data_IF_381866863522
#
_entry.id   IF_381866863522
#
_cell.length_a   1.000
_cell.length_b   1.000
_cell.length_c   1.000
_cell.angle_alpha   90.00
_cell.angle_beta   90.00
_cell.angle_gamma   90.00
#
_symmetry.space_group_name_H-M   'P 1'
#
loop_
_entity.id
_entity.type
_entity.pdbx_description
1 polymer ?
#
# COMPACT_ATOMS: atom_id res chain seq x y z
N UNK A 1 -13.58 34.27 83.29
CA UNK A 1 -14.13 35.24 81.76
C UNK A 1 -12.93 34.37 80.81
N UNK A 2 -13.60 33.30 80.52
CA UNK A 2 -12.84 32.73 79.02
C UNK A 2 -13.63 32.28 78.04
N UNK A 3 -13.66 33.11 76.94
CA UNK A 3 -14.19 32.62 75.72
C UNK A 3 -13.52 31.98 74.64
N UNK A 4 -14.29 30.54 74.81
CA UNK A 4 -13.99 29.81 73.76
C UNK A 4 -14.53 29.99 72.50
N UNK A 5 -14.02 30.74 71.51
CA UNK A 5 -14.12 31.35 70.65
C UNK A 5 -14.05 30.23 69.00
N UNK A 6 -15.07 29.85 68.50
CA UNK A 6 -15.43 28.84 67.24
C UNK A 6 -14.76 28.85 66.22
N UNK A 7 -13.27 28.30 66.59
CA UNK A 7 -12.43 28.54 65.25
C UNK A 7 -12.62 26.84 64.51
N UNK A 8 -13.06 25.95 64.89
CA UNK A 8 -12.95 24.62 64.52
C UNK A 8 -14.30 24.75 62.89
N UNK A 9 -15.44 25.62 63.06
CA UNK A 9 -16.00 25.44 61.82
C UNK A 9 -15.47 26.81 60.30
N UNK A 10 -14.17 27.04 60.97
CA UNK A 10 -14.23 27.72 59.92
C UNK A 10 -12.46 26.71 59.42
N UNK A 11 -12.33 25.86 59.83
CA UNK A 11 -11.06 25.39 59.47
C UNK A 11 -11.85 23.66 58.92
N UNK A 12 -12.90 23.44 59.07
CA UNK A 12 -13.43 22.52 58.54
C UNK A 12 -14.43 22.97 56.54
N UNK A 13 -14.33 24.28 56.66
CA UNK A 13 -14.81 24.71 55.40
C UNK A 13 -13.79 24.52 54.34
N UNK A 14 -12.45 25.30 54.59
CA UNK A 14 -11.30 25.12 53.66
C UNK A 14 -10.64 23.83 53.40
N UNK A 15 -11.03 22.70 54.06
CA UNK A 15 -10.78 21.29 53.77
C UNK A 15 -11.53 21.09 52.76
N UNK A 16 -13.26 21.08 52.67
CA UNK A 16 -13.97 21.29 51.89
C UNK A 16 -13.69 21.42 50.21
N UNK A 17 -13.44 22.76 50.28
CA UNK A 17 -13.05 23.63 49.59
C UNK A 17 -12.06 23.10 48.22
N UNK A 18 -10.57 22.82 49.17
CA UNK A 18 -9.63 22.41 48.79
C UNK A 18 -9.38 20.55 48.28
N UNK A 19 -10.30 19.87 48.99
CA UNK A 19 -10.57 18.69 48.23
C UNK A 19 -11.46 18.73 47.17
N UNK A 20 -12.59 19.54 47.16
CA UNK A 20 -13.45 20.18 45.59
C UNK A 20 -12.73 20.52 45.25
N UNK A 21 -12.09 21.33 45.02
CA UNK A 21 -10.77 21.93 43.63
C UNK A 21 -9.62 21.02 43.37
N UNK A 22 -9.56 20.18 43.91
CA UNK A 22 -8.45 18.65 44.01
C UNK A 22 -9.53 18.08 42.90
N UNK A 23 -10.06 17.87 43.54
CA UNK A 23 -11.42 16.56 42.47
C UNK A 23 -11.62 17.45 40.94
N UNK A 24 -11.70 18.89 41.20
CA UNK A 24 -12.20 19.01 40.19
C UNK A 24 -11.06 19.32 38.90
N UNK A 25 -9.90 19.77 39.27
CA UNK A 25 -9.05 19.80 38.64
C UNK A 25 -8.09 18.48 38.47
N UNK A 26 -8.05 17.65 39.05
CA UNK A 26 -8.50 16.23 38.55
C UNK A 26 -8.85 15.83 37.31
N UNK A 27 -10.37 15.99 37.89
CA UNK A 27 -11.33 15.51 36.53
C UNK A 27 -10.90 16.50 35.04
N UNK A 28 -10.65 17.51 35.36
CA UNK A 28 -10.34 18.80 33.97
C UNK A 28 -8.93 17.89 33.89
N UNK A 29 -7.89 17.38 34.19
CA UNK A 29 -6.75 16.48 34.15
C UNK A 29 -6.82 15.30 33.30
N UNK A 30 -7.47 14.17 34.13
CA UNK A 30 -8.27 13.18 33.46
C UNK A 30 -8.99 13.44 32.21
N UNK A 31 -9.76 14.24 32.00
CA UNK A 31 -9.98 14.64 30.94
C UNK A 31 -9.79 14.74 29.53
N UNK A 32 -8.63 16.14 29.95
CA UNK A 32 -7.81 16.66 29.00
C UNK A 32 -6.66 15.45 28.09
N UNK A 33 -6.09 14.68 29.23
CA UNK A 33 -5.31 13.70 28.95
C UNK A 33 -6.48 12.35 28.03
N UNK A 34 -7.14 12.08 28.31
CA UNK A 34 -8.52 11.32 27.44
C UNK A 34 -8.36 11.77 26.14
N UNK A 35 -9.33 13.18 26.30
CA UNK A 35 -8.64 13.59 24.91
C UNK A 35 -7.98 13.21 23.71
N UNK A 36 -6.53 13.51 24.69
CA UNK A 36 -5.23 13.63 24.11
C UNK A 36 -5.09 12.37 23.38
N UNK A 37 -4.91 11.37 24.25
CA UNK A 37 -5.09 10.18 23.80
C UNK A 37 -6.04 9.21 22.62
N UNK A 38 -7.31 9.86 22.89
CA UNK A 38 -8.17 10.05 21.48
C UNK A 38 -8.04 10.41 20.06
N UNK A 39 -7.26 11.14 20.39
CA UNK A 39 -6.98 12.23 18.89
C UNK A 39 -5.70 11.61 18.76
N UNK A 40 -4.98 10.93 19.20
CA UNK A 40 -3.65 10.70 18.88
C UNK A 40 -4.18 9.10 18.37
N UNK A 41 -4.85 8.60 19.21
CA UNK A 41 -5.82 7.28 18.57
C UNK A 41 -5.92 7.29 16.90
N UNK A 42 -7.15 8.46 16.54
CA UNK A 42 -7.80 8.77 15.16
C UNK A 42 -6.57 8.95 14.59
N UNK A 43 -5.97 9.88 15.12
CA UNK A 43 -4.70 10.37 13.74
C UNK A 43 -3.72 8.92 13.33
N UNK A 44 -3.64 8.11 14.67
CA UNK A 44 -2.87 7.07 14.03
C UNK A 44 -3.56 5.89 13.42
N UNK A 45 -5.27 5.64 13.66
CA UNK A 45 -6.11 4.64 12.74
C UNK A 45 -5.93 5.27 11.33
N UNK A 46 -6.11 7.03 11.04
CA UNK A 46 -6.18 7.16 9.73
C UNK A 46 -5.04 7.16 9.07
N UNK A 47 -3.78 7.33 9.31
CA UNK A 47 -2.48 7.05 8.87
C UNK A 47 -2.70 5.61 8.54
N UNK A 48 -2.92 4.57 9.64
CA UNK A 48 -2.71 3.40 9.28
C UNK A 48 -3.43 2.97 7.62
N UNK A 49 -5.19 3.52 8.22
CA UNK A 49 -5.63 3.28 6.76
C UNK A 49 -4.87 4.00 5.57
N UNK A 50 -4.37 5.21 5.63
CA UNK A 50 -4.58 5.69 3.93
C UNK A 50 -2.87 4.41 3.80
N UNK A 51 -1.36 4.40 4.53
CA UNK A 51 -1.01 3.57 3.86
C UNK A 51 -1.03 2.30 3.58
N UNK A 52 -2.32 1.49 4.71
CA UNK A 52 -3.02 0.03 3.91
C UNK A 52 -3.50 0.26 2.68
N UNK A 53 -4.52 1.36 2.32
CA UNK A 53 -4.88 1.82 1.40
C UNK A 53 -4.10 2.09 -0.12
N UNK A 54 -3.36 2.61 -0.07
CA UNK A 54 -1.74 2.95 -0.80
C UNK A 54 -0.92 1.77 -1.13
N UNK A 55 -0.56 0.71 -0.17
CA UNK A 55 -0.36 -0.65 -0.59
C UNK A 55 -1.28 -1.42 -0.77
N UNK A 56 -2.51 -1.65 -0.81
CA UNK A 56 -3.18 -2.75 -1.33
C UNK A 56 -4.05 -2.44 -2.36
N UNK A 57 -4.35 -1.17 -2.73
CA UNK A 57 -4.96 -0.25 -3.88
C UNK A 57 -4.61 -0.10 -5.44
N UNK A 58 -3.03 0.05 -5.09
CA UNK A 58 -2.22 0.61 -6.04
C UNK A 58 -0.80 -0.11 -5.88
N UNK A 59 0.39 -0.13 -4.63
CA UNK A 59 1.35 -0.78 -5.21
C UNK A 59 1.49 -2.10 -4.93
N UNK A 60 0.63 -2.59 -4.33
CA UNK A 60 0.94 -4.44 -4.44
C UNK A 60 0.29 -5.16 -5.76
N UNK A 61 -0.80 -4.62 -6.50
CA UNK A 61 -1.74 -4.76 -7.61
C UNK A 61 -0.53 -4.46 -8.77
N UNK A 62 0.27 -3.32 -8.40
CA UNK A 62 0.58 -2.83 -9.71
C UNK A 62 2.06 -3.92 -9.83
N UNK A 63 2.81 -3.43 -8.62
CA UNK A 63 3.99 -4.52 -8.83
C UNK A 63 3.70 -6.04 -9.15
N UNK A 64 2.77 -6.56 -8.57
CA UNK A 64 2.35 -7.38 -9.00
C UNK A 64 2.50 -8.21 -10.51
N UNK A 65 1.61 -6.81 -10.93
CA UNK A 65 1.28 -7.23 -12.81
C UNK A 65 2.90 -6.86 -12.86
N UNK A 66 3.69 -6.05 -12.43
CA UNK A 66 4.78 -5.56 -13.37
C UNK A 66 5.92 -6.84 -13.22
N UNK A 67 6.09 -7.52 -12.41
CA UNK A 67 6.67 -8.91 -11.56
C UNK A 67 6.21 -9.80 -12.58
N UNK A 68 4.96 -10.29 -12.73
CA UNK A 68 4.44 -10.96 -13.74
C UNK A 68 4.76 -10.71 -15.41
N UNK A 69 4.94 -9.62 -16.09
CA UNK A 69 5.93 -9.34 -16.73
C UNK A 69 6.67 -9.38 -17.11
N UNK A 70 7.65 -9.00 -16.19
CA UNK A 70 8.82 -9.57 -16.57
C UNK A 70 9.39 -10.82 -16.42
N UNK A 71 8.51 -11.80 -15.57
CA UNK A 71 9.15 -13.08 -15.42
C UNK A 71 8.71 -13.41 -16.79
N UNK A 72 7.16 -13.31 -17.39
CA UNK A 72 7.17 -13.69 -18.77
C UNK A 72 7.72 -13.37 -19.83
N UNK A 73 8.67 -12.08 -19.49
CA UNK A 73 9.47 -11.67 -20.89
C UNK A 73 10.95 -12.31 -20.69
N UNK A 74 11.21 -12.52 -19.36
CA UNK A 74 12.35 -13.15 -19.34
C UNK A 74 12.45 -14.55 -19.75
N UNK A 75 11.13 -15.41 -18.97
CA UNK A 75 11.44 -16.88 -19.18
C UNK A 75 10.81 -17.29 -20.55
N UNK A 76 10.50 -16.72 -20.95
CA UNK A 76 9.34 -16.96 -22.43
C UNK A 76 9.03 -16.08 -23.25
N UNK A 77 9.12 -15.17 -23.80
CA UNK A 77 8.84 -14.34 -24.57
C UNK A 77 10.47 -14.08 -25.68
N UNK A 78 11.44 -13.67 -24.79
CA UNK A 78 12.94 -13.26 -25.16
C UNK A 78 13.30 -15.29 -26.28
N UNK A 79 13.09 -16.13 -25.45
CA UNK A 79 13.22 -16.98 -26.03
C UNK A 79 12.60 -17.36 -27.65
N UNK A 80 11.13 -17.01 -27.07
CA UNK A 80 10.51 -17.16 -28.38
C UNK A 80 11.12 -16.28 -29.93
N UNK A 81 11.44 -14.62 -29.28
CA UNK A 81 11.65 -13.95 -30.50
C UNK A 81 13.48 -13.99 -30.52
N UNK A 82 14.05 -14.73 -29.90
CA UNK A 82 15.08 -14.43 -30.31
C UNK A 82 15.61 -15.54 -31.79
N UNK A 83 16.08 -14.46 -32.33
CA UNK A 83 16.64 -14.88 -33.85
C UNK A 83 18.30 -15.54 -33.54
N UNK A 84 18.87 -15.32 -32.55
CA UNK A 84 20.08 -15.72 -31.94
C UNK A 84 20.10 -17.55 -32.45
N UNK A 85 21.19 -17.79 -32.95
CA UNK A 85 20.86 -19.04 -32.96
C UNK A 85 21.64 -19.95 -32.22
N UNK A 86 21.03 -19.52 -30.60
CA UNK A 86 20.95 -20.11 -29.18
C UNK A 86 19.70 -20.33 -29.11
N UNK A 87 18.48 -20.74 -29.78
CA UNK A 87 17.52 -20.64 -29.60
C UNK A 87 17.53 -22.44 -28.41
N UNK A 88 16.74 -22.27 -27.17
CA UNK A 88 16.40 -23.13 -26.43
C UNK A 88 16.01 -24.44 -27.07
N UNK A 89 16.39 -25.55 -26.47
CA UNK A 89 16.26 -27.33 -27.02
C UNK A 89 15.15 -27.68 -27.09
N UNK A 90 14.56 -26.41 -26.22
CA UNK A 90 12.89 -26.99 -26.22
C UNK A 90 11.94 -26.36 -27.18
N UNK A 91 12.37 -24.77 -27.88
CA UNK A 91 11.99 -24.48 -28.58
C UNK A 91 11.96 -24.67 -30.12
N UNK A 92 13.26 -26.10 -30.65
CA UNK A 92 14.10 -26.47 -31.98
C UNK A 92 12.72 -27.40 -32.01
N UNK A 93 11.82 -27.84 -30.78
CA UNK A 93 11.00 -29.35 -31.51
C UNK A 93 9.97 -28.77 -32.54
N UNK A 94 9.29 -27.49 -32.20
CA UNK A 94 8.46 -26.65 -32.97
C UNK A 94 9.34 -26.23 -34.54
N UNK A 95 8.07 -26.32 -35.30
CA UNK A 95 8.47 -25.52 -36.70
C UNK A 95 8.22 -23.57 -36.64
N UNK A 96 8.67 -23.02 -37.27
CA UNK A 96 8.83 -21.74 -37.36
C UNK A 96 7.66 -21.58 -37.07
N UNK A 97 6.30 -21.40 -38.22
CA UNK A 97 4.96 -21.36 -38.10
C UNK A 97 4.35 -21.70 -36.56
N UNK A 98 4.86 -22.38 -35.91
CA UNK A 98 4.26 -22.63 -34.91
C UNK A 98 4.69 -21.59 -33.77
N UNK A 99 5.88 -21.78 -33.84
CA UNK A 99 6.59 -20.51 -32.69
C UNK A 99 6.26 -18.72 -33.03
N UNK A 100 6.04 -18.86 -34.19
CA UNK A 100 4.96 -17.17 -34.48
C UNK A 100 3.44 -17.38 -34.08
N UNK A 101 2.93 -18.32 -34.13
CA UNK A 101 1.45 -18.60 -33.92
C UNK A 101 1.38 -18.97 -32.46
N UNK A 102 2.28 -19.37 -31.63
CA UNK A 102 2.35 -19.50 -30.14
C UNK A 102 2.66 -18.05 -29.47
N UNK A 103 3.53 -17.40 -30.22
CA UNK A 103 3.71 -15.97 -29.82
C UNK A 103 2.87 -14.93 -30.24
N UNK A 104 2.34 -14.69 -30.79
CA UNK A 104 1.41 -13.96 -31.19
C UNK A 104 -0.17 -14.50 -30.39
N UNK A 105 -0.13 -16.08 -29.84
CA UNK A 105 -1.12 -15.81 -28.96
C UNK A 105 -1.01 -15.55 -27.57
N UNK A 106 0.35 -16.10 -27.41
CA UNK A 106 1.09 -15.92 -26.25
C UNK A 106 0.90 -14.06 -25.67
N UNK A 107 1.51 -13.08 -26.59
CA UNK A 107 1.05 -11.87 -26.71
C UNK A 107 -0.26 -11.54 -26.42
N UNK A 108 -1.60 -11.75 -27.31
CA UNK A 108 -2.84 -11.65 -27.33
C UNK A 108 -3.40 -12.07 -25.79
N UNK A 109 -3.04 -13.06 -25.40
CA UNK A 109 -3.54 -13.91 -24.49
C UNK A 109 -3.61 -13.93 -23.31
N UNK A 110 -1.90 -13.28 -22.71
CA UNK A 110 -1.26 -13.23 -21.85
C UNK A 110 -0.63 -11.64 -20.98
N UNK A 111 0.38 -11.31 -22.03
CA UNK A 111 0.95 -10.26 -21.93
C UNK A 111 -0.03 -9.22 -22.04
N UNK A 112 -0.46 -8.66 -23.26
CA UNK A 112 -1.79 -7.88 -23.09
C UNK A 112 -2.28 -7.53 -22.40
N UNK A 113 -3.27 -8.99 -22.17
CA UNK A 113 -4.38 -8.89 -20.66
C UNK A 113 -3.58 -8.25 -19.48
N UNK A 114 -2.40 -8.39 -18.74
CA UNK A 114 -1.47 -8.25 -17.83
C UNK A 114 -1.26 -6.83 -17.68
N UNK A 115 0.02 -6.72 -19.08
CA UNK A 115 -0.50 -4.87 -19.49
C UNK A 115 -1.36 -3.85 -18.73
N UNK A 116 -2.63 -4.66 -19.51
CA UNK A 116 -3.99 -3.82 -19.25
C UNK A 116 -4.54 -3.60 -17.95
N UNK A 117 -3.74 -4.62 -17.06
CA UNK A 117 -4.29 -4.64 -15.71
C UNK A 117 -3.28 -3.58 -14.92
N UNK A 118 -1.83 -3.60 -15.70
CA UNK A 118 -1.33 -2.75 -14.60
C UNK A 118 -1.99 -0.99 -15.34
N UNK A 119 -2.16 -1.03 -16.38
CA UNK A 119 -2.98 0.09 -16.77
C UNK A 119 -4.16 0.37 -16.13
N UNK A 120 -4.98 -0.65 -15.85
CA UNK A 120 -5.68 -0.39 -14.93
C UNK A 120 -6.49 -0.23 -13.37
N UNK A 121 -4.62 -0.53 -12.91
CA UNK A 121 -4.66 -0.03 -11.20
C UNK A 121 -4.08 1.42 -11.24
N UNK A 122 -3.51 1.52 -12.81
CA UNK A 122 -2.49 3.08 -12.12
C UNK A 122 -3.83 4.10 -12.37
N UNK A 123 -4.50 3.79 -13.55
CA UNK A 123 -5.75 4.54 -14.09
C UNK A 123 -7.24 4.96 -13.02
N UNK A 124 -7.10 3.50 -12.24
CA UNK A 124 -8.45 3.61 -10.99
C UNK A 124 -7.38 3.93 -9.57
N UNK A 125 -6.55 3.59 -9.71
CA UNK A 125 -5.99 4.65 -8.20
C UNK A 125 -5.06 5.79 -7.93
N UNK A 126 -5.15 6.00 -8.98
CA UNK A 126 -3.80 7.36 -9.24
C UNK A 126 -3.92 8.40 -7.96
N UNK A 127 -4.95 8.15 -7.55
CA UNK A 127 -5.16 9.07 -6.28
C UNK A 127 -4.46 8.59 -4.77
N UNK A 128 -4.31 7.16 -4.89
CA UNK A 128 -3.57 6.81 -3.83
C UNK A 128 -1.66 6.51 -4.32
N UNK A 129 -1.69 6.56 -5.19
CA UNK A 129 -0.18 6.85 -5.58
C UNK A 129 0.56 7.54 -4.92
N UNK A 130 0.44 8.72 -4.54
CA UNK A 130 1.18 9.85 -3.56
C UNK A 130 2.13 10.36 -4.46
N UNK A 131 1.91 10.28 -6.09
CA UNK A 131 3.18 10.68 -6.52
C UNK A 131 3.64 12.19 -7.04
N UNK A 132 4.78 12.41 -7.05
CA UNK A 132 5.37 13.43 -7.41
C UNK A 132 5.31 13.26 -8.83
N UNK A 133 5.50 14.36 -9.26
CA UNK A 133 6.07 14.85 -10.78
C UNK A 133 6.80 13.74 -11.45
N UNK A 134 7.69 13.47 -11.57
CA UNK A 134 8.94 12.38 -12.14
C UNK A 134 8.56 11.22 -11.62
N UNK A 135 7.55 10.18 -10.58
CA UNK A 135 6.58 9.28 -10.79
C UNK A 135 5.70 9.12 -11.82
N UNK A 136 4.77 10.10 -11.89
CA UNK A 136 3.69 10.74 -12.57
C UNK A 136 3.78 10.79 -13.73
N UNK A 137 5.08 11.19 -14.32
CA UNK A 137 5.60 10.88 -15.91
C UNK A 137 5.91 9.33 -15.97
N UNK A 138 6.33 8.92 -14.85
CA UNK A 138 7.09 7.10 -15.38
C UNK A 138 5.66 6.94 -15.87
N UNK A 139 4.70 6.67 -14.83
CA UNK A 139 3.60 5.90 -15.23
C UNK A 139 3.01 6.76 -16.68
N UNK A 140 3.08 7.51 -16.83
CA UNK A 140 2.11 8.30 -18.00
C UNK A 140 2.39 7.72 -19.27
N UNK A 141 4.33 7.46 -18.85
CA UNK A 141 4.96 6.83 -20.05
C UNK A 141 4.89 5.24 -20.52
N UNK A 142 4.58 4.52 -19.36
CA UNK A 142 3.94 3.36 -19.31
C UNK A 142 2.77 3.31 -19.82
N UNK A 143 1.63 4.00 -19.44
CA UNK A 143 0.41 3.96 -20.26
C UNK A 143 0.30 4.38 -21.51
N UNK A 144 0.85 5.04 -22.13
CA UNK A 144 1.01 5.36 -23.81
C UNK A 144 2.08 3.98 -24.09
N UNK A 145 3.02 3.55 -23.50
CA UNK A 145 3.42 2.40 -24.55
C UNK A 145 2.90 1.28 -24.36
N UNK A 146 1.91 0.96 -23.31
CA UNK A 146 0.90 -0.21 -23.18
C UNK A 146 -0.07 0.40 -24.27
N UNK A 147 -1.00 1.29 -24.43
CA UNK A 147 -2.01 1.99 -25.55
C UNK A 147 -1.43 1.80 -26.70
N UNK A 148 0.11 2.02 -27.07
CA UNK A 148 0.28 2.09 -28.41
C UNK A 148 0.61 0.40 -28.82
N UNK A 149 1.20 -0.37 -27.71
CA UNK A 149 1.19 -1.51 -28.25
C UNK A 149 -0.13 -2.42 -28.33
N UNK A 150 -1.14 -1.83 -27.57
CA UNK A 150 -2.37 -2.57 -28.16
C UNK A 150 -2.97 -2.34 -29.18
N UNK A 151 -2.63 -0.95 -29.68
CA UNK A 151 -2.68 -0.51 -30.72
C UNK A 151 -2.72 -0.97 -31.82
N UNK A 152 -0.99 -1.64 -32.14
CA UNK A 152 -0.37 -2.23 -32.90
C UNK A 152 -0.79 -3.35 -33.28
N UNK A 153 -0.98 -4.46 -32.25
CA UNK A 153 -1.50 -5.67 -32.69
C UNK A 153 -2.60 -5.55 -32.36
N UNK A 154 -3.65 -4.97 -31.90
CA UNK A 154 -5.08 -4.86 -32.81
C UNK A 154 -5.22 -5.06 -34.18
N UNK A 155 -4.66 -3.28 -34.67
CA UNK A 155 -3.79 -3.70 -36.07
C UNK A 155 -2.93 -4.35 -36.79
N UNK A 156 -2.86 -5.79 -36.35
CA UNK A 156 -2.15 -6.49 -37.07
C UNK A 156 -0.82 -6.43 -37.56
N UNK A 157 -0.13 -5.50 -36.70
CA UNK A 157 1.53 -4.69 -36.62
C UNK A 157 2.16 -5.84 -35.38
N UNK A 158 2.52 -6.93 -35.79
CA UNK A 158 3.35 -7.45 -35.12
C UNK A 158 4.74 -7.13 -35.26
N UNK A 159 5.28 -6.95 -36.61
CA UNK A 159 6.68 -6.56 -36.90
C UNK A 159 7.25 -5.37 -36.33
N UNK A 160 6.16 -4.38 -35.98
CA UNK A 160 6.66 -2.89 -35.52
C UNK A 160 6.36 -3.24 -33.73
N UNK A 161 7.22 -2.64 -32.88
CA UNK A 161 7.22 -2.26 -31.39
C UNK A 161 7.13 -1.19 -31.11
N UNK A 162 6.61 -0.76 -29.16
CA UNK A 162 6.38 0.58 -29.29
C UNK A 162 7.44 1.55 -29.71
N UNK A 163 8.78 1.26 -28.96
CA UNK A 163 9.90 1.81 -29.37
C UNK A 163 10.03 2.18 -30.42
N UNK A 164 9.54 1.93 -31.91
CA UNK A 164 9.85 2.25 -33.37
C UNK A 164 8.90 3.44 -33.56
N UNK A 165 8.10 3.76 -32.67
CA UNK A 165 6.96 5.10 -33.02
C UNK A 165 7.37 5.79 -31.80
N UNK A 166 7.98 5.73 -30.84
CA UNK A 166 8.63 6.80 -30.05
C UNK A 166 8.08 6.27 -28.67
N UNK A 167 7.66 5.26 -28.51
CA UNK A 167 7.27 5.24 -26.97
C UNK A 167 7.45 4.18 -26.14
N UNK A 168 9.13 4.07 -26.01
CA UNK A 168 9.80 3.27 -25.32
C UNK A 168 9.14 2.70 -23.84
N UNK A 169 9.36 1.39 -23.86
CA UNK A 169 9.36 0.99 -22.23
C UNK A 169 9.79 2.10 -21.18
N UNK A 170 9.02 1.99 -20.28
CA UNK A 170 9.81 2.85 -19.30
C UNK A 170 10.52 2.31 -18.32
N UNK A 171 12.08 2.24 -18.12
CA UNK A 171 12.86 2.11 -17.70
C UNK A 171 13.08 2.55 -16.10
N UNK A 172 13.33 1.89 -15.23
CA UNK A 172 12.76 2.26 -13.57
C UNK A 172 11.54 1.84 -12.90
N UNK A 173 10.63 1.71 -13.86
CA UNK A 173 9.18 1.70 -13.61
C UNK A 173 9.24 0.82 -12.39
N UNK A 174 9.43 -0.71 -12.32
CA UNK A 174 9.26 -1.69 -11.88
C UNK A 174 10.46 -1.44 -10.66
N UNK A 175 11.34 -0.99 -10.46
CA UNK A 175 12.26 -0.32 -8.96
C UNK A 175 11.60 0.59 -8.42
N UNK A 176 11.37 1.88 -9.41
CA UNK A 176 10.72 2.93 -8.32
C UNK A 176 9.54 2.33 -7.68
N UNK A 177 8.69 1.47 -8.14
CA UNK A 177 7.60 1.21 -7.56
C UNK A 177 7.40 0.08 -6.20
N UNK A 178 8.53 -0.59 -6.37
CA UNK A 178 9.34 -1.58 -5.32
C UNK A 178 9.50 -0.47 -4.54
N UNK A 179 10.75 0.15 -4.49
CA UNK A 179 11.16 0.93 -3.30
C UNK A 179 10.28 1.76 -2.84
N UNK A 180 9.21 2.52 -3.60
CA UNK A 180 7.60 3.22 -2.68
C UNK A 180 6.94 2.61 -2.16
N UNK A 181 7.15 0.88 -2.37
CA UNK A 181 5.95 0.05 -2.12
C UNK A 181 6.77 -0.48 -0.70
N UNK A 182 7.98 -0.76 -0.84
CA UNK A 182 8.92 -1.13 0.51
C UNK A 182 8.71 -0.11 1.21
N UNK A 183 9.06 1.22 0.88
CA UNK A 183 8.72 2.70 1.91
C UNK A 183 7.88 2.66 2.56
N UNK A 184 6.48 2.19 2.07
CA UNK A 184 4.90 2.12 2.63
C UNK A 184 4.95 1.08 3.47
N UNK A 185 5.13 0.22 3.28
CA UNK A 185 5.26 -1.20 3.84
C UNK A 185 6.30 -0.93 5.23
N UNK A 186 7.38 -0.41 5.51
CA UNK A 186 8.27 -0.09 6.45
C UNK A 186 7.48 0.91 7.62
N UNK A 187 6.92 2.23 6.84
CA UNK A 187 6.24 3.00 7.30
C UNK A 187 4.97 2.62 8.11
N UNK A 188 4.30 1.56 7.59
CA UNK A 188 3.17 1.03 8.21
C UNK A 188 3.55 -0.16 9.52
N UNK A 189 4.85 -0.62 8.96
CA UNK A 189 5.11 -1.59 9.90
C UNK A 189 5.33 -1.29 11.53
N UNK A 190 6.29 -0.10 11.30
CA UNK A 190 6.81 0.87 12.20
C UNK A 190 5.49 1.54 13.37
N UNK A 191 4.30 1.90 12.56
CA UNK A 191 3.31 2.30 13.01
C UNK A 191 2.73 1.24 13.67
N UNK A 192 2.48 0.46 13.29
CA UNK A 192 1.77 -0.80 13.54
C UNK A 192 2.96 -1.43 14.91
N UNK A 193 4.29 -1.50 15.18
CA UNK A 193 4.85 -1.94 16.25
C UNK A 193 4.88 -0.78 17.33
N UNK A 194 4.96 0.94 16.88
CA UNK A 194 4.59 1.46 17.97
C UNK A 194 3.60 1.42 18.90
N UNK A 195 2.47 0.54 18.58
CA UNK A 195 1.19 0.41 19.40
C UNK A 195 1.36 -1.06 19.92
N UNK A 196 2.26 -1.62 19.65
CA UNK A 196 2.37 -3.14 20.35
C UNK A 196 1.91 -4.22 19.23
N UNK A 197 1.54 -4.05 18.55
CA UNK A 197 1.37 -5.04 17.25
C UNK A 197 2.45 -5.46 16.74
N UNK A 198 2.84 -6.68 17.18
CA UNK A 198 4.29 -7.34 16.86
C UNK A 198 4.31 -8.25 15.73
N UNK A 199 2.87 -9.07 15.73
CA UNK A 199 2.66 -9.85 14.39
C UNK A 199 1.61 -9.09 13.49
N UNK A 200 2.09 -9.36 12.42
CA UNK A 200 1.41 -8.93 11.00
C UNK A 200 0.49 -9.88 10.63
N UNK A 201 1.03 -11.07 10.31
CA UNK A 201 0.40 -12.34 9.91
C UNK A 201 -1.25 -12.73 10.47
N UNK A 202 -1.53 -12.36 12.18
CA UNK A 202 -2.70 -12.39 12.76
C UNK A 202 -3.64 -11.35 12.24
N UNK A 203 -2.96 -10.18 11.56
CA UNK A 203 -4.03 -8.88 11.05
C UNK A 203 -4.21 -9.61 9.86
N UNK A 204 -3.59 -9.53 8.81
CA UNK A 204 -4.17 -10.42 7.60
C UNK A 204 -5.00 -11.34 7.67
N UNK A 205 -4.38 -12.50 8.63
CA UNK A 205 -5.53 -13.50 8.70
C UNK A 205 -7.07 -13.24 9.48
N UNK A 206 -6.98 -12.06 10.20
CA UNK A 206 -8.25 -11.66 10.86
C UNK A 206 -9.15 -10.97 9.51
N UNK A 207 -8.73 -10.00 8.54
CA UNK A 207 -9.30 -9.46 7.41
C UNK A 207 -9.52 -10.49 6.46
N UNK A 208 -8.80 -11.45 6.16
CA UNK A 208 -9.20 -12.31 5.48
C UNK A 208 -10.54 -12.81 5.46
N UNK A 209 -10.79 -13.06 7.01
CA UNK A 209 -11.61 -14.12 7.88
C UNK A 209 -12.77 -13.08 7.97
N UNK A 210 -12.43 -11.73 7.65
CA UNK A 210 -13.80 -11.05 7.25
C UNK A 210 -14.01 -9.74 8.56
N UNK A 211 -13.02 -10.01 9.55
CA UNK A 211 -12.99 -9.07 10.80
C UNK A 211 -12.64 -7.67 10.38
N UNK A 212 -13.77 -7.11 11.06
CA UNK A 212 -12.94 -5.66 11.12
C UNK A 212 -12.12 -5.01 12.12
N UNK A 213 -10.96 -4.24 11.71
CA UNK A 213 -9.97 -3.65 12.55
C UNK A 213 -10.44 -2.98 14.02
N UNK A 214 -11.76 -2.70 13.76
CA UNK A 214 -12.59 -2.54 15.42
C UNK A 214 -12.23 -4.04 16.20
N UNK A 215 -12.62 -4.84 15.64
CA UNK A 215 -12.68 -5.84 16.66
C UNK A 215 -10.95 -6.57 17.52
N UNK A 216 -10.01 -6.46 16.22
CA UNK A 216 -9.12 -6.29 16.58
C UNK A 216 -7.76 -5.39 17.51
N UNK A 217 -8.42 -4.02 17.41
CA UNK A 217 -7.83 -2.76 18.33
C UNK A 217 -8.54 -3.29 19.60
N UNK A 218 -10.02 -4.31 19.62
CA UNK A 218 -10.40 -4.70 21.19
C UNK A 218 -9.58 -5.39 22.07
N UNK A 219 -8.79 -6.74 21.58
CA UNK A 219 -8.05 -7.33 21.75
C UNK A 219 -6.64 -7.17 21.93
N UNK A 220 -6.09 -6.46 21.88
CA UNK A 220 -5.00 -5.72 21.51
C UNK A 220 -3.96 -4.78 22.82
N UNK A 221 -5.28 -4.05 23.18
CA UNK A 221 -4.84 -3.24 23.94
C UNK A 221 -5.15 -4.02 25.41
N UNK A 222 -3.94 -4.27 26.29
CA UNK A 222 -3.49 -4.22 27.42
C UNK A 222 -3.99 -3.06 27.96
N UNK A 223 -4.85 -2.48 28.92
CA UNK A 223 -5.09 -1.34 29.60
C UNK A 223 -3.64 -1.43 30.54
N UNK A 224 -2.27 -0.55 30.71
CA UNK A 224 -1.64 -0.44 31.64
C UNK A 224 -2.08 -0.34 32.95
N UNK A 225 -1.58 -2.30 33.40
CA UNK A 225 -1.82 -2.04 34.64
C UNK A 225 -0.57 -1.14 35.46
N UNK A 226 -1.51 -0.55 35.98
CA UNK A 226 -0.50 0.79 37.25
C UNK A 226 0.47 0.27 38.30
#
# INVERSE_FOLDING_TARGET
MHAWSASWLVDGGWALLCGALGFCAKAIFDSAVKTRDQINLEVWKVKARILEQRLSGFYWPLFSALQRDTLLWQKVFNDLRSSSGNAPAWLARFSEAHQEAFSRKLEMDVLIPNHQEAVRVIRSNMHLANADVAFNQLLGRYVRHVDVYVALRQAGLYDVDPIDVGEEYPHGLTEEVEQRMLSYQEEYEKLLRGRGVTDLRDMFADVANGRTLQSIASKGIKPFSR
#
